data_IF_688801740166
#
_entry.id   IF_688801740166
#
_cell.length_a   1.000
_cell.length_b   1.000
_cell.length_c   1.000
_cell.angle_alpha   90.00
_cell.angle_beta   90.00
_cell.angle_gamma   90.00
#
_symmetry.space_group_name_H-M   'P 1'
#
loop_
_entity.id
_entity.type
_entity.pdbx_description
1 polymer ?
#
# COMPACT_ATOMS: atom_id res chain seq x y z
N UNK A 1 -25.51 -1.54 -4.14
CA UNK A 1 -24.80 -2.12 -3.22
C UNK A 1 -23.51 -1.01 -3.16
N UNK A 2 -22.82 -1.18 -1.93
CA UNK A 2 -21.92 -0.42 -1.75
C UNK A 2 -20.84 -1.39 -1.21
N UNK A 3 -19.55 -1.09 -1.84
CA UNK A 3 -18.36 -1.46 -1.58
C UNK A 3 -17.36 -0.47 -1.60
N UNK A 4 -16.39 -1.02 -0.91
CA UNK A 4 -15.05 -0.06 -0.81
C UNK A 4 -14.58 0.39 -1.55
N UNK A 5 -13.98 -0.90 -2.38
CA UNK A 5 -13.10 -0.30 -4.40
C UNK A 5 -12.32 -1.82 -4.36
N UNK A 6 -11.69 -1.56 -5.84
CA UNK A 6 -10.65 -2.68 -6.01
C UNK A 6 -10.12 -3.22 -5.37
N UNK A 7 -9.23 -2.24 -4.57
CA UNK A 7 -7.51 -2.47 -4.29
C UNK A 7 -8.36 -3.38 -3.00
N UNK A 8 -9.61 -3.19 -1.90
CA UNK A 8 -9.76 -4.19 -0.77
C UNK A 8 -10.68 -5.64 -1.63
N UNK A 9 -11.35 -5.55 -2.39
CA UNK A 9 -12.47 -6.46 -2.64
C UNK A 9 -12.37 -6.85 -3.98
N UNK A 10 -11.20 -6.96 -4.89
CA UNK A 10 -11.15 -7.80 -5.57
C UNK A 10 -11.48 -8.85 -6.34
N UNK A 11 -11.96 -9.41 -4.79
CA UNK A 11 -12.62 -10.74 -5.53
C UNK A 11 -14.45 -10.61 -5.74
N UNK A 12 -14.79 -9.57 -5.30
CA UNK A 12 -16.29 -9.00 -5.82
C UNK A 12 -16.24 -8.57 -6.95
N UNK A 13 -15.21 -7.71 -8.08
CA UNK A 13 -15.33 -7.80 -9.43
C UNK A 13 -15.73 -8.23 -10.02
N UNK A 14 -15.57 -9.43 -10.44
CA UNK A 14 -16.31 -10.26 -11.11
C UNK A 14 -17.77 -10.97 -10.76
N UNK A 15 -18.22 -11.26 -9.27
CA UNK A 15 -19.35 -11.00 -9.52
C UNK A 15 -20.65 -9.72 -9.44
N UNK A 16 -19.84 -8.47 -9.10
CA UNK A 16 -20.44 -7.70 -8.94
C UNK A 16 -20.90 -7.42 -11.22
N UNK A 17 -20.19 -7.74 -11.76
CA UNK A 17 -20.04 -7.69 -13.23
C UNK A 17 -21.25 -8.88 -13.61
N UNK A 18 -21.13 -10.25 -13.57
CA UNK A 18 -21.86 -10.87 -13.58
C UNK A 18 -23.50 -11.05 -12.91
N UNK A 19 -23.49 -11.17 -11.84
CA UNK A 19 -24.85 -11.20 -10.96
C UNK A 19 -25.98 -10.14 -10.67
N UNK A 20 -24.71 -9.27 -10.08
CA UNK A 20 -25.54 -7.75 -10.05
C UNK A 20 -25.90 -6.51 -11.09
N UNK A 21 -25.85 -7.08 -11.91
CA UNK A 21 -25.55 -6.46 -13.36
C UNK A 21 -26.75 -5.35 -13.40
N UNK A 22 -28.29 -5.28 -12.19
CA UNK A 22 -29.07 -4.53 -12.95
C UNK A 22 -29.17 -3.32 -11.27
N UNK A 23 -28.23 -3.52 -10.08
CA UNK A 23 -27.96 -3.13 -9.20
C UNK A 23 -26.83 -2.19 -9.11
N UNK A 24 -27.57 -0.43 -8.96
CA UNK A 24 -26.55 0.45 -9.01
C UNK A 24 -25.34 0.36 -7.51
N UNK A 25 -24.18 0.19 -8.06
CA UNK A 25 -22.30 0.21 -7.42
C UNK A 25 -22.14 1.27 -7.17
N UNK A 26 -21.78 1.62 -5.80
CA UNK A 26 -21.75 2.75 -5.02
C UNK A 26 -20.06 1.96 -4.63
N UNK A 27 -19.09 2.76 -5.34
CA UNK A 27 -17.67 2.62 -4.85
C UNK A 27 -17.20 3.52 -3.80
N UNK A 28 -16.95 2.77 -2.74
CA UNK A 28 -17.05 3.99 -1.41
C UNK A 28 -15.43 5.10 -2.05
N UNK A 29 -14.39 3.99 -2.08
CA UNK A 29 -13.30 5.13 -2.16
C UNK A 29 -13.35 6.56 -3.54
N UNK A 30 -14.27 6.24 -4.09
CA UNK A 30 -14.90 7.35 -5.23
C UNK A 30 -15.49 8.36 -4.88
N UNK A 31 -16.07 8.05 -3.60
CA UNK A 31 -17.10 9.21 -3.19
C UNK A 31 -15.94 10.51 -2.94
N UNK A 32 -16.86 12.14 -2.98
CA UNK A 32 -16.48 12.96 -2.40
C UNK A 32 -16.52 13.23 -1.52
N UNK A 33 -15.25 14.14 -0.52
CA UNK A 33 -14.54 14.48 0.71
C UNK A 33 -14.00 13.58 1.20
N UNK A 34 -13.82 12.31 0.86
CA UNK A 34 -12.92 11.76 1.72
C UNK A 34 -11.66 12.09 1.99
N UNK A 35 -11.07 12.42 3.02
CA UNK A 35 -9.68 12.71 3.55
C UNK A 35 -8.96 11.08 3.03
N UNK A 36 -8.27 10.77 1.39
CA UNK A 36 -7.67 9.63 1.24
C UNK A 36 -6.10 9.86 1.35
N UNK A 37 -5.24 8.52 2.00
CA UNK A 37 -4.23 9.16 2.26
C UNK A 37 -3.07 7.92 1.12
N UNK A 38 -1.73 8.05 1.47
CA UNK A 38 -1.45 7.09 0.29
C UNK A 38 -0.97 5.89 0.64
N UNK A 39 -0.65 4.32 0.01
CA UNK A 39 -0.24 3.57 0.56
C UNK A 39 1.51 3.61 1.28
N UNK A 40 1.57 3.12 2.39
CA UNK A 40 2.61 2.49 2.86
C UNK A 40 3.54 1.82 1.75
N UNK A 41 5.08 1.77 1.38
CA UNK A 41 5.77 1.04 1.04
C UNK A 41 6.60 0.36 1.76
N UNK A 42 7.04 0.51 2.86
CA UNK A 42 7.32 -0.29 3.54
C UNK A 42 7.03 -0.76 5.17
N UNK A 43 7.21 -1.94 5.90
CA UNK A 43 6.68 -2.43 6.87
C UNK A 43 7.73 -1.76 8.13
N UNK A 44 8.08 -0.98 8.00
CA UNK A 44 8.99 0.07 9.32
C UNK A 44 7.97 1.43 9.27
N UNK A 45 7.96 2.07 9.75
CA UNK A 45 7.45 3.56 9.53
C UNK A 45 8.32 4.61 10.43
N UNK A 46 9.31 4.82 9.42
CA UNK A 46 10.07 6.03 10.38
C UNK A 46 9.82 7.21 10.24
N UNK A 47 9.30 7.66 11.76
CA UNK A 47 9.34 9.07 11.79
C UNK A 47 10.49 10.27 11.69
N UNK A 48 11.48 9.58 10.96
CA UNK A 48 12.99 10.38 10.37
C UNK A 48 12.46 10.67 9.01
N UNK A 49 12.21 11.30 8.45
CA UNK A 49 11.93 11.91 7.15
C UNK A 49 12.49 13.63 6.99
N UNK A 50 13.58 13.70 8.23
CA UNK A 50 14.40 15.13 8.64
C UNK A 50 15.40 15.10 8.22
N UNK A 51 16.20 14.49 7.68
CA UNK A 51 17.29 14.99 7.46
C UNK A 51 17.85 15.51 5.88
N UNK A 52 17.77 16.65 5.99
CA UNK A 52 18.33 17.96 5.04
C UNK A 52 19.52 17.38 5.01
N UNK A 53 20.28 16.60 4.06
CA UNK A 53 21.31 16.75 3.54
C UNK A 53 21.95 18.44 2.97
N UNK A 54 22.42 18.94 3.91
CA UNK A 54 23.16 20.08 3.71
C UNK A 54 24.11 20.02 2.73
N UNK A 55 24.32 20.45 1.38
CA UNK A 55 25.38 20.34 0.67
C UNK A 55 26.74 20.95 1.10
N UNK A 56 27.63 20.15 1.53
CA UNK A 56 28.89 20.71 2.32
C UNK A 56 30.04 20.38 0.73
N UNK A 57 29.97 21.89 0.10
CA UNK A 57 30.64 21.56 -0.98
C UNK A 57 32.30 21.39 -0.16
N UNK A 58 33.14 20.59 -0.47
CA UNK A 58 34.25 20.45 -0.32
C UNK A 58 35.21 20.39 -1.25
N UNK A 59 35.08 21.61 -2.05
CA UNK A 59 36.75 22.25 -2.41
C UNK A 59 38.38 21.35 -2.09
N UNK A 60 38.64 20.47 -2.74
CA UNK A 60 39.96 20.35 -2.44
C UNK A 60 40.88 20.14 -3.49
N UNK A 61 41.38 21.00 -3.77
CA UNK A 61 42.64 21.20 -4.90
C UNK A 61 43.73 19.74 -4.49
N UNK A 62 44.14 18.71 -4.89
CA UNK A 62 45.59 17.73 -5.16
C UNK A 62 46.35 18.38 -6.36
N UNK A 63 47.10 18.92 -6.47
CA UNK A 63 48.16 18.74 -7.49
C UNK A 63 48.67 16.90 -7.50
N UNK A 64 49.32 16.59 -8.50
CA UNK A 64 50.53 15.65 -8.92
C UNK A 64 51.08 15.18 -7.89
N UNK A 65 51.16 13.75 -8.76
CA UNK A 65 52.44 12.80 -9.50
C UNK A 65 52.77 12.00 -10.16
N UNK A 66 53.87 12.12 -11.02
CA UNK A 66 54.04 12.08 -12.31
C UNK A 66 54.72 10.55 -12.26
N UNK A 67 54.67 9.72 -13.20
CA UNK A 67 55.45 8.46 -13.86
C UNK A 67 56.34 7.09 -13.46
N UNK A 68 56.23 6.11 -13.65
CA UNK A 68 56.91 5.06 -14.31
C UNK A 68 56.41 4.09 -14.93
N UNK A 69 56.89 4.11 -15.79
CA UNK A 69 57.17 2.84 -16.14
C UNK A 69 57.60 1.64 -16.02
N UNK A 70 56.84 0.10 -16.08
CA UNK A 70 58.07 -0.60 -17.07
C UNK A 70 57.33 -1.71 -17.47
N UNK A 71 57.40 -2.43 -18.30
CA UNK A 71 58.38 -3.70 -18.94
C UNK A 71 58.15 -4.64 -18.91
N UNK A 72 57.15 -5.79 -19.43
CA UNK A 72 57.39 -6.75 -20.46
C UNK A 72 57.42 -8.07 -20.11
N UNK A 73 56.86 -8.75 -20.91
CA UNK A 73 57.36 -10.36 -20.80
C UNK A 73 55.79 -11.18 -21.93
N UNK A 74 56.51 -11.18 -23.14
CA UNK A 74 56.44 -12.07 -23.56
C UNK A 74 55.83 -13.88 -23.52
N UNK A 75 54.85 -13.88 -24.65
CA UNK A 75 54.92 -15.46 -25.11
C UNK A 75 54.64 -16.77 -24.40
N UNK A 76 53.80 -17.68 -24.61
CA UNK A 76 53.04 -18.70 -25.24
C UNK A 76 52.64 -18.90 -26.18
N UNK A 77 52.59 -19.50 -27.00
CA UNK A 77 52.53 -20.69 -28.46
C UNK A 77 51.60 -21.37 -27.78
N UNK A 78 50.58 -21.77 -28.47
CA UNK A 78 50.23 -22.70 -29.44
C UNK A 78 49.95 -24.17 -28.85
N UNK A 79 49.07 -24.73 -29.09
CA UNK A 79 48.09 -26.02 -29.84
C UNK A 79 47.25 -26.14 -29.96
N UNK A 80 47.18 -27.05 -31.41
CA UNK A 80 46.28 -27.46 -31.91
C UNK A 80 45.50 -28.39 -31.56
N UNK A 81 44.27 -28.12 -32.62
CA UNK A 81 43.32 -29.18 -32.84
C UNK A 81 42.95 -30.59 -32.31
N UNK A 82 41.67 -30.72 -31.91
CA UNK A 82 41.03 -31.57 -32.49
C UNK A 82 39.67 -31.82 -32.05
N UNK A 83 38.67 -31.94 -33.60
CA UNK A 83 37.45 -31.98 -33.51
C UNK A 83 36.56 -32.90 -32.75
N UNK A 84 35.57 -32.93 -31.68
CA UNK A 84 34.64 -33.04 -31.70
C UNK A 84 33.11 -33.21 -32.25
N UNK A 85 32.40 -34.05 -32.45
CA UNK A 85 31.70 -33.94 -33.22
C UNK A 85 30.09 -33.72 -32.58
N UNK A 86 28.96 -32.81 -32.61
CA UNK A 86 27.94 -32.91 -32.87
C UNK A 86 27.22 -33.98 -31.85
N UNK A 87 26.27 -33.65 -30.87
CA UNK A 87 25.25 -34.20 -30.61
C UNK A 87 24.59 -33.51 -29.72
N UNK A 88 23.42 -32.69 -30.61
CA UNK A 88 22.60 -32.52 -30.33
C UNK A 88 21.55 -32.33 -28.35
N UNK A 89 21.70 -31.87 -27.95
CA UNK A 89 20.57 -31.75 -26.82
C UNK A 89 19.68 -30.44 -27.20
N UNK A 90 18.72 -30.74 -27.86
CA UNK A 90 17.37 -30.06 -27.78
C UNK A 90 16.96 -30.33 -26.32
N UNK A 91 15.93 -28.79 -26.06
CA UNK A 91 15.12 -29.18 -24.89
C UNK A 91 15.82 -28.68 -23.74
N UNK A 92 15.94 -27.34 -23.30
CA UNK A 92 15.98 -26.69 -22.49
C UNK A 92 14.32 -25.49 -22.17
N UNK A 93 13.43 -26.10 -22.00
CA UNK A 93 12.29 -25.87 -21.86
C UNK A 93 12.24 -24.65 -20.80
N UNK A 94 11.71 -23.38 -21.40
CA UNK A 94 11.15 -22.03 -20.76
C UNK A 94 11.40 -22.46 -19.51
N UNK A 95 11.96 -21.95 -18.59
CA UNK A 95 11.86 -21.04 -17.50
C UNK A 95 10.93 -20.01 -17.50
N UNK A 96 9.60 -20.66 -17.14
CA UNK A 96 8.32 -19.86 -16.75
C UNK A 96 9.08 -18.51 -16.19
N UNK A 97 9.20 -17.73 -16.38
CA UNK A 97 9.49 -16.13 -15.53
C UNK A 97 7.97 -15.69 -15.05
N UNK A 98 7.96 -17.22 -13.77
CA UNK A 98 6.68 -16.10 -12.80
C UNK A 98 6.90 -14.48 -12.57
N UNK A 99 6.67 -13.92 -13.67
CA UNK A 99 6.29 -12.47 -13.26
C UNK A 99 5.63 -12.62 -12.22
N UNK A 100 6.21 -12.32 -10.62
CA UNK A 100 4.91 -11.57 -9.57
C UNK A 100 4.88 -10.57 -10.57
N UNK A 101 3.65 -11.25 -11.27
CA UNK A 101 2.59 -9.58 -11.37
C UNK A 101 2.11 -8.99 -9.57
N UNK A 102 3.06 -8.18 -9.27
CA UNK A 102 2.92 -7.45 -8.09
C UNK A 102 1.73 -6.57 -8.51
N UNK A 103 0.97 -7.31 -7.72
CA UNK A 103 -0.84 -6.95 -8.01
C UNK A 103 -0.39 -5.14 -7.29
N UNK A 104 -0.58 -4.30 -8.75
CA UNK A 104 -0.87 -2.93 -8.73
C UNK A 104 -2.13 -2.93 -7.31
N UNK A 105 -0.96 -2.45 -6.22
CA UNK A 105 -2.11 -1.61 -5.06
C UNK A 105 -2.59 -0.17 -5.54
N UNK A 106 -3.56 0.14 -5.31
CA UNK A 106 -4.07 1.39 -5.86
C UNK A 106 -3.31 2.32 -5.27
N UNK A 107 -3.73 3.85 -5.31
CA UNK A 107 -2.72 4.82 -4.66
C UNK A 107 -2.83 5.10 -3.38
N UNK A 108 -3.93 4.60 -3.17
CA UNK A 108 -4.70 5.03 -1.48
C UNK A 108 -4.73 3.91 -0.48
N UNK A 109 -5.02 4.04 0.27
CA UNK A 109 -5.14 2.50 1.43
C UNK A 109 -6.40 2.85 1.72
N UNK A 110 -7.28 1.59 1.22
CA UNK A 110 -8.32 1.07 1.00
C UNK A 110 -9.26 1.40 2.39
N UNK A 111 -8.49 1.79 4.06
CA UNK A 111 -9.06 1.16 5.50
C UNK A 111 -9.41 2.72 5.63
N UNK A 112 -10.52 3.51 4.66
CA UNK A 112 -10.77 5.05 4.70
C UNK A 112 -12.33 4.82 5.98
N UNK A 113 -12.28 3.75 6.64
CA UNK A 113 -13.56 3.90 7.62
C UNK A 113 -13.19 3.98 8.56
N UNK A 114 -11.89 3.76 8.97
CA UNK A 114 -11.16 3.61 10.10
C UNK A 114 -10.81 5.30 10.65
N UNK A 115 -11.25 6.10 9.59
CA UNK A 115 -11.35 7.55 9.98
C UNK A 115 -12.73 7.76 10.53
N UNK A 116 -12.60 8.24 11.66
CA UNK A 116 -14.73 8.61 12.22
C UNK A 116 -15.29 9.45 11.04
N UNK A 117 -14.43 10.86 10.24
CA UNK A 117 -14.58 12.03 9.61
C UNK A 117 -14.62 11.02 8.08
N UNK A 118 -13.64 10.17 7.64
CA UNK A 118 -14.40 9.64 6.46
C UNK A 118 -15.68 8.78 6.91
N UNK A 119 -15.89 8.30 7.68
CA UNK A 119 -17.20 7.36 8.18
C UNK A 119 -18.31 8.35 8.11
N UNK A 120 -18.37 9.44 8.62
CA UNK A 120 -19.31 10.50 8.79
C UNK A 120 -19.59 10.66 6.90
N UNK A 121 -18.81 11.08 6.20
CA UNK A 121 -18.70 11.15 4.66
C UNK A 121 -19.47 9.98 4.18
N UNK A 122 -19.39 9.30 4.31
CA UNK A 122 -19.43 7.96 3.68
C UNK A 122 -21.26 7.51 4.13
N UNK A 123 -21.30 7.23 4.99
CA UNK A 123 -22.73 7.22 5.53
C UNK A 123 -23.76 8.12 5.00
N UNK A 124 -23.55 9.56 4.72
CA UNK A 124 -24.38 10.33 4.17
C UNK A 124 -24.32 10.33 2.73
N UNK A 125 -23.33 9.88 1.92
CA UNK A 125 -23.65 9.64 0.49
C UNK A 125 -24.33 8.38 0.84
N UNK A 126 -24.08 7.34 1.40
CA UNK A 126 -24.72 6.09 1.77
C UNK A 126 -26.74 6.20 1.44
N UNK A 127 -27.14 7.54 2.79
CA UNK A 127 -28.27 7.85 3.06
C UNK A 127 -28.99 8.43 1.86
N UNK A 128 -28.40 9.34 1.08
CA UNK A 128 -28.35 9.79 -0.47
C UNK A 128 -29.12 8.67 -1.76
N UNK A 129 -28.26 7.74 -1.74
CA UNK A 129 -28.80 6.48 -2.52
C UNK A 129 -29.88 6.03 -2.00
N UNK A 130 -29.94 5.80 -0.54
CA UNK A 130 -31.02 4.82 -0.11
C UNK A 130 -32.40 5.60 -0.24
N UNK A 131 -32.20 7.19 0.16
CA UNK A 131 -33.73 7.88 -0.15
C UNK A 131 -33.80 7.83 -1.75
N UNK A 132 -33.19 7.90 -2.16
CA UNK A 132 -33.06 8.51 -3.94
C UNK A 132 -34.28 6.66 -4.11
N UNK A 133 -33.64 5.57 -3.77
CA UNK A 133 -33.98 4.31 -4.44
C UNK A 133 -35.32 3.81 -3.22
N UNK A 134 -35.67 4.45 -1.91
CA UNK A 134 -36.46 4.55 -1.52
C UNK A 134 -37.39 5.57 -0.45
N UNK A 135 -37.51 6.17 -1.56
CA UNK A 135 -38.37 7.39 -0.90
C UNK A 135 -39.43 7.26 0.09
N UNK A 136 -39.89 6.47 0.49
CA UNK A 136 -40.98 5.84 1.26
C UNK A 136 -40.40 5.76 2.50
N UNK A 137 -39.35 5.01 3.17
CA UNK A 137 -38.57 5.20 4.04
C UNK A 137 -37.32 6.04 4.27
N UNK A 138 -37.30 7.26 3.73
CA UNK A 138 -36.18 8.34 3.88
C UNK A 138 -35.99 9.08 5.29
N UNK A 139 -37.55 9.46 5.96
CA UNK A 139 -37.84 9.54 7.09
C UNK A 139 -37.16 8.40 8.56
N UNK A 140 -37.16 7.44 8.31
CA UNK A 140 -36.13 6.10 8.83
C UNK A 140 -34.75 6.61 8.67
N UNK A 141 -34.42 6.64 7.22
CA UNK A 141 -33.05 6.75 7.05
C UNK A 141 -32.40 7.96 7.75
N UNK A 142 -32.75 9.01 7.55
CA UNK A 142 -32.53 10.48 8.02
C UNK A 142 -32.00 10.30 9.31
N UNK A 143 -33.22 9.60 10.33
CA UNK A 143 -33.14 9.67 11.36
C UNK A 143 -32.13 8.32 12.13
N UNK A 144 -32.16 7.36 11.31
CA UNK A 144 -30.62 6.48 11.40
C UNK A 144 -29.40 7.16 11.19
N UNK A 145 -29.26 8.52 10.52
CA UNK A 145 -28.04 8.39 9.98
C UNK A 145 -27.61 9.82 11.09
N UNK A 146 -28.66 10.39 11.50
CA UNK A 146 -28.37 11.25 12.82
C UNK A 146 -27.86 10.31 13.66
N UNK A 147 -28.78 9.36 14.53
CA UNK A 147 -27.98 8.60 15.54
C UNK A 147 -26.69 8.16 15.03
N UNK A 148 -26.58 7.69 13.94
CA UNK A 148 -25.26 7.21 13.90
C UNK A 148 -23.89 8.13 13.76
N UNK A 149 -24.27 9.35 13.08
CA UNK A 149 -23.34 10.51 13.55
C UNK A 149 -23.34 11.02 14.65
N UNK A 150 -23.78 11.12 15.83
CA UNK A 150 -23.81 11.15 17.26
C UNK A 150 -23.01 9.74 17.74
N UNK A 151 -23.27 9.25 17.37
CA UNK A 151 -22.40 7.48 17.99
C UNK A 151 -21.26 7.79 17.34
N UNK A 152 -20.89 8.52 16.25
CA UNK A 152 -19.30 8.40 15.82
C UNK A 152 -18.65 9.48 16.80
N UNK A 153 -19.53 10.75 16.93
CA UNK A 153 -19.07 11.58 17.78
C UNK A 153 -18.55 11.13 19.08
N UNK A 154 -19.34 10.48 19.84
CA UNK A 154 -19.22 9.81 21.07
C UNK A 154 -17.84 8.85 21.06
N UNK A 155 -18.03 8.12 20.06
CA UNK A 155 -16.98 7.02 19.72
C UNK A 155 -15.37 7.87 19.49
N UNK A 156 -15.73 8.49 18.85
CA UNK A 156 -14.31 9.65 18.57
C UNK A 156 -13.41 9.97 19.76
N UNK A 157 -14.81 10.96 21.16
CA UNK A 157 -14.22 11.28 22.41
C UNK A 157 -14.06 10.72 23.06
N UNK A 158 -14.73 9.05 22.90
CA UNK A 158 -13.95 7.86 24.00
C UNK A 158 -12.58 7.38 23.69
N UNK A 159 -12.35 7.44 22.20
CA UNK A 159 -10.90 7.25 21.86
C UNK A 159 -9.76 8.29 22.37
N UNK A 160 -10.27 9.17 22.00
CA UNK A 160 -9.33 10.63 22.58
C UNK A 160 -9.40 10.43 24.12
N UNK A 161 -10.16 9.84 24.62
CA UNK A 161 -10.03 10.24 26.36
C UNK A 161 -9.02 8.79 26.80
N UNK A 162 -8.93 7.57 25.78
CA UNK A 162 -8.78 6.43 26.73
C UNK A 162 -6.98 5.92 26.19
N UNK A 163 -7.18 6.57 24.78
CA UNK A 163 -6.09 5.97 24.17
C UNK A 163 -4.86 6.71 24.43
N UNK A 164 -3.50 6.06 25.09
CA UNK A 164 -2.50 6.27 25.67
C UNK A 164 -1.73 6.51 24.43
N UNK A 165 -1.16 7.95 24.21
CA UNK A 165 -0.80 8.00 22.98
C UNK A 165 0.71 7.75 22.81
N UNK A 166 1.28 8.12 24.19
CA UNK A 166 2.61 7.25 24.33
C UNK A 166 2.79 5.60 24.07
N UNK A 167 2.23 5.05 24.14
CA UNK A 167 2.56 3.52 23.80
C UNK A 167 2.61 3.30 22.35
N UNK A 168 4.33 3.13 21.67
CA UNK A 168 4.47 2.35 20.59
C UNK A 168 3.95 0.68 20.50
N UNK A 169 3.48 0.75 19.38
CA UNK A 169 3.02 -0.27 18.97
C UNK A 169 3.09 -1.33 17.80
N UNK A 170 2.84 -2.50 17.65
CA UNK A 170 3.44 -3.21 15.79
C UNK A 170 2.30 -3.65 15.76
N UNK A 171 1.89 -3.64 14.73
CA UNK A 171 0.48 -4.08 14.24
C UNK A 171 0.91 -5.45 13.28
N UNK A 172 -0.08 -5.91 12.86
CA UNK A 172 -0.04 -7.64 11.76
C UNK A 172 0.07 -7.14 10.17
N UNK A 173 -0.89 -6.27 10.26
CA UNK A 173 -1.35 -5.97 8.90
C UNK A 173 -1.43 -4.29 8.86
N UNK A 174 -0.92 -3.81 7.72
CA UNK A 174 -1.08 -1.99 7.85
C UNK A 174 -2.31 -1.58 7.30
N UNK A 175 -3.18 -1.65 8.30
CA UNK A 175 -4.89 -1.22 8.25
C UNK A 175 -5.10 0.04 8.84
N UNK A 176 -4.23 0.58 9.73
CA UNK A 176 -4.59 2.00 10.69
C UNK A 176 -3.90 2.90 10.66
N UNK A 177 -3.44 3.38 9.44
CA UNK A 177 -3.09 4.59 8.81
C UNK A 177 -3.98 5.72 9.07
N UNK A 178 -5.34 5.42 8.78
CA UNK A 178 -5.71 6.54 9.42
C UNK A 178 -6.96 6.50 10.55
N UNK A 179 -6.71 5.58 11.59
CA UNK A 179 -6.77 5.77 12.60
C UNK A 179 -5.38 6.40 13.60
N UNK A 180 -4.03 6.03 13.03
CA UNK A 180 -3.05 6.29 13.18
C UNK A 180 -2.96 8.27 13.16
N UNK A 181 -2.99 8.39 11.98
CA UNK A 181 -3.60 10.07 11.48
C UNK A 181 -4.53 10.77 12.90
N UNK A 182 -5.57 9.83 12.49
CA UNK A 182 -6.47 10.53 13.18
C UNK A 182 -6.67 11.03 14.65
N UNK A 183 -5.85 10.16 15.62
CA UNK A 183 -6.19 10.10 17.08
C UNK A 183 -4.53 9.74 17.22
N UNK A 184 -3.09 10.55 16.94
CA UNK A 184 -2.27 10.26 17.09
C UNK A 184 -2.08 9.11 17.54
N UNK A 185 -1.48 8.16 17.31
CA UNK A 185 -1.25 6.55 17.32
C UNK A 185 0.04 6.34 17.11
N UNK A 186 0.84 5.87 17.64
CA UNK A 186 2.27 5.35 17.86
C UNK A 186 2.46 4.14 17.45
N UNK A 187 1.89 4.00 15.79
CA UNK A 187 2.59 2.46 15.23
C UNK A 187 3.50 2.82 14.83
N UNK A 188 4.83 1.72 15.17
CA UNK A 188 6.05 1.51 14.28
C UNK A 188 6.30 0.83 13.22
N UNK A 189 5.27 0.00 12.92
CA UNK A 189 5.38 -1.13 11.89
C UNK A 189 4.17 -1.90 11.61
N UNK A 190 4.31 -2.75 10.40
CA UNK A 190 3.49 -3.82 10.42
C UNK A 190 4.13 -5.21 10.27
N UNK A 191 3.96 -6.27 10.22
CA UNK A 191 4.50 -7.46 10.02
C UNK A 191 4.00 -7.63 8.10
N UNK A 192 3.32 -7.19 7.57
CA UNK A 192 2.48 -7.49 6.40
C UNK A 192 2.27 -5.42 5.96
N UNK A 193 2.63 -5.38 4.87
CA UNK A 193 1.24 -4.03 4.52
C UNK A 193 0.55 -4.60 3.43
N UNK A 194 0.20 -6.09 3.07
CA UNK A 194 -0.86 -6.72 2.11
C UNK A 194 -0.99 -7.88 3.15
N UNK A 195 -2.66 -8.26 3.11
CA UNK A 195 -2.95 -9.27 3.35
C UNK A 195 -2.59 -10.65 2.56
N UNK A 196 -2.89 -10.41 1.58
CA UNK A 196 -2.52 -11.33 0.62
C UNK A 196 -0.98 -12.26 0.33
N UNK A 197 0.00 -11.16 0.96
CA UNK A 197 1.10 -11.85 1.26
C UNK A 197 1.62 -12.42 2.14
N UNK A 198 2.00 -13.41 2.77
CA UNK A 198 2.91 -14.01 3.82
C UNK A 198 4.07 -13.28 4.48
N UNK A 199 4.07 -12.99 5.62
CA UNK A 199 5.55 -12.38 5.64
C UNK A 199 6.58 -13.11 5.88
N UNK A 200 7.06 -12.84 5.14
CA UNK A 200 8.78 -13.61 5.07
C UNK A 200 9.82 -13.72 5.74
N UNK A 201 10.36 -14.78 6.17
CA UNK A 201 11.89 -14.94 7.28
C UNK A 201 11.86 -13.56 7.51
N UNK A 202 12.51 -12.69 7.08
CA UNK A 202 13.20 -11.97 6.66
C UNK A 202 12.29 -10.86 7.87
N UNK A 203 10.95 -10.61 8.06
CA UNK A 203 10.45 -9.66 9.05
C UNK A 203 9.95 -9.96 9.88
N UNK A 204 9.96 -11.56 10.35
CA UNK A 204 9.79 -11.99 11.98
C UNK A 204 10.76 -12.20 12.51
#
# INVERSE_FOLDING_TARGET
IFWVGEDLENFLEKPLKSIAKKAEKIELMEINGLNKLKFRERNIFDDHDDHGHGEDDHDDDHDGHAKKKKDGHDDHDGHDEDGHKEDGHDDHDGHDDHGHEGHAHGEYDPHIWLDPINAKVILKEMIEHLVENDSKNAPVYKKNLENALRDLDKLTMNVMTELNQSTASIVFHDAYQYFEERFNVNILGAFTVNTDVMPGAEQL
#
